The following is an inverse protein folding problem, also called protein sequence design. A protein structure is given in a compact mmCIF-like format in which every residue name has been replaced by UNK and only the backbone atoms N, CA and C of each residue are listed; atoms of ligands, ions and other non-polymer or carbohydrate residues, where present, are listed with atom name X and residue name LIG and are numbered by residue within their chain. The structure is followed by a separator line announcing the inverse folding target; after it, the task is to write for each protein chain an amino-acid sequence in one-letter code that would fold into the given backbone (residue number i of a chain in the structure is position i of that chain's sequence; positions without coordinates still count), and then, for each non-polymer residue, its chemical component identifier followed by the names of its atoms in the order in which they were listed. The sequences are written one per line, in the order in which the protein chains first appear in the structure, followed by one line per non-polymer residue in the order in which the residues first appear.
data_IF_386399356627
#
_entry.id   IF_386399356627
#
_cell.length_a   1.000
_cell.length_b   1.000
_cell.length_c   1.000
_cell.angle_alpha   90.00
_cell.angle_beta   90.00
_cell.angle_gamma   90.00
#
_symmetry.space_group_name_H-M   'P 1'
#
loop_
_entity.id
_entity.type
_entity.pdbx_description
1 polymer ?
#
# COMPACT_ATOMS: atom_id res chain seq x y z
N UNK A 1 33.27 16.39 25.21
CA UNK A 1 33.35 15.54 25.58
C UNK A 1 32.49 14.37 24.56
N UNK A 2 33.35 14.31 23.09
CA UNK A 2 32.63 13.09 21.89
C UNK A 2 33.04 11.98 22.36
N UNK A 3 31.77 11.21 22.58
CA UNK A 3 32.11 9.47 22.92
C UNK A 3 31.05 9.28 22.14
N UNK A 4 30.93 8.49 20.66
CA UNK A 4 30.94 6.89 20.02
C UNK A 4 28.73 7.49 20.07
N UNK A 5 28.58 7.85 18.52
CA UNK A 5 27.37 7.39 18.12
C UNK A 5 27.78 6.39 16.85
N UNK A 6 28.96 5.72 17.04
CA UNK A 6 28.95 4.35 15.78
C UNK A 6 28.45 3.36 16.49
N UNK A 7 27.16 3.17 15.87
CA UNK A 7 26.44 1.84 15.97
C UNK A 7 24.98 1.40 16.10
N UNK A 8 24.40 1.87 14.87
CA UNK A 8 23.47 1.26 13.99
C UNK A 8 23.43 0.95 12.73
N UNK A 9 24.80 0.98 11.67
CA UNK A 9 24.15 1.37 10.35
C UNK A 9 23.78 -0.22 9.99
N UNK A 10 22.64 -0.34 9.66
CA UNK A 10 21.57 -2.04 9.08
C UNK A 10 22.88 -1.71 8.22
N UNK A 11 23.36 -3.08 8.00
CA UNK A 11 24.19 -3.44 7.05
C UNK A 11 23.01 -3.32 5.71
N UNK A 12 23.36 -2.47 4.59
CA UNK A 12 22.74 -2.91 3.33
C UNK A 12 23.02 -4.14 3.06
N UNK A 13 21.95 -4.94 2.76
CA UNK A 13 22.18 -6.40 2.28
C UNK A 13 23.08 -6.54 1.43
N UNK A 14 23.64 -7.84 1.16
CA UNK A 14 24.29 -8.14 0.07
C UNK A 14 23.96 -7.85 -1.02
N UNK A 15 24.62 -7.57 -2.25
CA UNK A 15 23.96 -7.26 -3.71
C UNK A 15 23.23 -8.17 -4.41
N UNK A 16 21.94 -8.17 -4.90
CA UNK A 16 21.27 -8.49 -5.32
C UNK A 16 21.78 -9.68 -6.28
N UNK A 17 21.26 -10.28 -6.57
CA UNK A 17 21.21 -11.54 -7.36
C UNK A 17 20.92 -10.83 -8.31
N UNK A 18 21.14 -10.96 -9.79
CA UNK A 18 21.18 -10.72 -10.81
C UNK A 18 19.76 -10.79 -11.37
N UNK A 19 18.64 -9.73 -11.97
CA UNK A 19 17.64 -10.34 -12.18
C UNK A 19 16.48 -10.61 -10.92
N UNK A 20 16.74 -10.28 -9.72
CA UNK A 20 15.72 -10.28 -8.52
C UNK A 20 14.69 -8.99 -8.78
N UNK A 21 13.65 -8.85 -8.27
CA UNK A 21 11.99 -7.99 -7.58
C UNK A 21 13.00 -7.38 -6.35
N UNK A 22 13.34 -5.83 -6.49
CA UNK A 22 13.97 -5.34 -5.22
C UNK A 22 12.55 -4.73 -5.27
N UNK A 23 12.54 -4.54 -3.60
CA UNK A 23 11.28 -3.61 -3.00
C UNK A 23 11.57 -2.71 -1.80
N UNK A 24 11.57 -1.61 -1.86
CA UNK A 24 12.05 -1.01 -1.02
C UNK A 24 10.51 -0.62 -0.04
N UNK A 25 10.94 -0.76 1.39
CA UNK A 25 9.84 -0.83 2.67
C UNK A 25 10.34 0.29 3.12
N UNK A 26 9.40 1.48 3.19
CA UNK A 26 9.94 2.73 3.93
C UNK A 26 9.47 2.29 5.25
N UNK A 27 10.68 2.34 6.46
CA UNK A 27 9.61 2.86 7.76
C UNK A 27 10.46 3.73 8.58
N UNK A 28 9.83 4.41 9.75
CA UNK A 28 9.98 5.92 10.08
C UNK A 28 8.76 6.22 11.43
N UNK A 29 9.34 7.61 11.77
CA UNK A 29 8.13 7.55 13.36
C UNK A 29 7.19 7.40 13.13
N UNK A 30 6.62 6.15 13.52
CA UNK A 30 5.42 5.73 14.31
C UNK A 30 5.26 4.12 13.15
N UNK A 31 5.78 4.06 12.02
CA UNK A 31 5.51 3.20 11.20
C UNK A 31 5.83 1.98 11.88
N UNK A 32 5.01 0.77 11.56
CA UNK A 32 4.76 -0.56 12.50
C UNK A 32 4.32 -1.99 11.70
N UNK A 33 4.41 -1.38 10.89
CA UNK A 33 3.75 -2.65 9.03
C UNK A 33 5.05 -3.10 8.46
N UNK A 34 6.02 -2.59 8.50
CA UNK A 34 7.70 -2.91 7.83
C UNK A 34 7.93 -3.87 7.86
N UNK A 35 7.96 -4.49 8.93
CA UNK A 35 8.31 -6.37 8.88
C UNK A 35 7.43 -7.56 8.26
N UNK A 36 6.03 -7.13 8.20
CA UNK A 36 5.58 -8.42 7.96
C UNK A 36 5.33 -7.94 6.06
N UNK A 37 5.05 -6.54 5.84
CA UNK A 37 5.56 -6.34 4.84
C UNK A 37 6.77 -7.01 3.82
N UNK A 38 7.71 -6.70 4.63
CA UNK A 38 8.88 -6.98 4.17
C UNK A 38 9.07 -8.95 3.93
N UNK A 39 8.48 -9.44 4.90
CA UNK A 39 7.99 -10.86 4.83
C UNK A 39 7.55 -11.52 4.13
N UNK A 40 6.24 -10.40 3.47
CA UNK A 40 5.04 -10.73 2.35
C UNK A 40 6.31 -10.62 0.76
N UNK A 41 6.86 -9.52 0.49
CA UNK A 41 7.82 -9.61 -0.51
C UNK A 41 8.88 -10.68 -0.73
N UNK A 42 9.53 -11.02 0.55
CA UNK A 42 10.38 -12.05 0.30
C UNK A 42 9.32 -13.79 0.35
N UNK A 43 8.45 -14.14 0.70
CA UNK A 43 7.43 -15.05 0.81
C UNK A 43 7.40 -14.78 -0.94
N UNK A 44 7.00 -14.26 -1.31
CA UNK A 44 6.51 -13.64 -3.10
C UNK A 44 7.61 -13.72 -3.79
N UNK A 45 8.88 -14.42 -3.35
CA UNK A 45 10.15 -14.27 -3.96
C UNK A 45 11.44 -12.67 -4.50
N UNK A 46 10.85 -11.90 -4.13
CA UNK A 46 11.17 -10.79 -4.02
C UNK A 46 12.30 -10.42 -2.92
N UNK A 47 13.58 -9.22 -3.43
CA UNK A 47 14.44 -9.14 -2.51
C UNK A 47 13.87 -7.77 -1.76
N UNK A 48 13.51 -7.76 -0.30
CA UNK A 48 12.87 -6.62 0.45
C UNK A 48 13.94 -6.19 1.33
N UNK A 49 14.52 -4.69 1.17
CA UNK A 49 14.70 -4.08 1.99
C UNK A 49 14.03 -3.03 2.91
N UNK A 50 14.48 -2.46 4.16
CA UNK A 50 13.81 -1.73 5.28
C UNK A 50 14.61 -0.69 4.77
N UNK A 51 14.22 0.18 4.68
CA UNK A 51 15.30 1.79 4.83
C UNK A 51 14.18 2.72 5.66
N UNK A 52 14.99 3.55 6.49
CA UNK A 52 13.97 4.54 7.39
C UNK A 52 14.17 5.71 6.45
N UNK A 53 13.26 6.60 6.42
CA UNK A 53 12.72 7.42 5.16
C UNK A 53 13.93 8.61 5.39
N UNK A 54 14.71 8.62 6.41
CA UNK A 54 15.60 9.65 6.53
C UNK A 54 16.86 9.50 5.53
N UNK A 55 16.77 8.41 5.36
CA UNK A 55 18.16 7.75 4.27
C UNK A 55 17.85 8.33 3.04
N UNK A 56 16.59 7.87 3.09
CA UNK A 56 16.14 8.05 1.23
C UNK A 56 15.94 9.74 1.41
N UNK A 57 15.77 10.77 2.34
CA UNK A 57 15.57 11.98 2.35
C UNK A 57 17.06 12.48 2.40
N UNK A 58 18.11 11.63 3.16
CA UNK A 58 19.74 12.64 3.19
C UNK A 58 20.52 11.88 1.54
N UNK A 59 19.73 10.89 0.53
CA UNK A 59 20.60 10.43 -0.20
C UNK A 59 21.18 9.24 0.01
N UNK A 60 21.42 8.50 1.04
CA UNK A 60 21.83 7.85 1.45
C UNK A 60 21.28 5.98 0.65
N UNK A 61 19.91 6.57 0.10
CA UNK A 61 19.32 5.33 -0.75
C UNK A 61 18.53 6.01 -1.43
N UNK A 62 18.75 5.75 -2.72
CA UNK A 62 17.81 6.17 -3.97
C UNK A 62 16.92 5.12 -4.32
N UNK A 63 15.38 5.76 -4.04
CA UNK A 63 14.46 4.64 -4.30
C UNK A 63 14.25 4.21 -5.93
N UNK A 64 14.91 4.73 -6.64
CA UNK A 64 15.50 4.15 -8.02
C UNK A 64 16.28 2.99 -8.30
N UNK A 65 16.86 2.59 -6.97
CA UNK A 65 17.49 1.37 -7.14
C UNK A 65 16.44 0.25 -6.11
N UNK A 66 15.11 0.62 -7.04
CA UNK A 66 13.72 -0.39 -7.15
C UNK A 66 12.84 -0.41 -7.41
N UNK A 67 12.28 -1.65 -8.01
CA UNK A 67 11.23 -1.88 -8.85
C UNK A 67 9.80 -1.60 -8.30
N UNK A 68 9.82 -1.43 -6.63
CA UNK A 68 8.49 -1.24 -5.66
C UNK A 68 9.00 -0.52 -4.69
N UNK A 69 7.91 0.44 -4.53
CA UNK A 69 7.88 1.66 -3.12
C UNK A 69 6.95 1.52 -2.37
N UNK A 70 6.87 0.86 -1.39
CA UNK A 70 5.74 0.50 -0.41
C UNK A 70 6.20 1.40 0.58
N UNK A 71 4.71 2.45 1.25
CA UNK A 71 4.43 2.74 2.44
C UNK A 71 4.02 1.69 3.04
N UNK A 72 4.26 1.54 4.23
CA UNK A 72 3.35 0.80 5.13
C UNK A 72 2.70 1.56 6.08
N UNK A 73 2.16 0.59 6.77
CA UNK A 73 0.80 0.75 7.87
C UNK A 73 1.29 1.47 9.29
N UNK A 74 0.61 2.05 9.83
CA UNK A 74 1.40 2.91 11.45
C UNK A 74 0.51 3.77 11.59
N UNK A 75 0.79 4.79 12.51
CA UNK A 75 0.60 6.17 12.52
C UNK A 75 1.88 7.18 12.58
N UNK A 76 2.08 6.87 11.56
CA UNK A 76 2.76 7.88 11.21
C UNK A 76 3.20 9.51 11.25
N UNK A 77 4.41 9.74 12.22
CA UNK A 77 4.35 10.77 13.24
C UNK A 77 2.80 10.94 14.54
N UNK A 78 2.63 9.73 14.63
CA UNK A 78 1.62 9.38 16.16
C UNK A 78 0.16 10.11 15.22
N UNK A 79 -0.27 10.76 13.92
CA UNK A 79 -1.37 10.81 13.03
C UNK A 79 -1.59 12.21 13.79
N UNK A 80 -1.13 13.08 14.60
CA UNK A 80 -1.26 14.08 15.57
C UNK A 80 -2.11 15.16 14.73
N UNK A 81 -1.46 16.02 13.75
CA UNK A 81 -2.04 16.30 12.32
C UNK A 81 -3.00 16.01 11.40
N UNK A 82 -3.47 14.59 11.76
CA UNK A 82 -4.21 13.52 10.87
C UNK A 82 -3.81 12.50 9.98
N UNK A 83 -4.18 11.83 9.94
CA UNK A 83 -3.45 10.57 9.23
C UNK A 83 -2.53 10.56 7.79
N UNK A 84 -1.28 10.57 8.14
CA UNK A 84 -0.21 10.80 6.98
C UNK A 84 -0.03 11.99 6.67
N UNK A 85 -0.85 12.97 7.59
CA UNK A 85 -0.14 14.56 6.67
C UNK A 85 1.03 15.15 7.15
N UNK A 86 1.78 14.61 8.20
CA UNK A 86 2.89 15.37 8.37
C UNK A 86 3.91 14.36 7.08
N UNK A 87 3.52 13.36 7.13
CA UNK A 87 4.34 12.36 6.22
C UNK A 87 4.34 12.62 5.03
N UNK A 88 3.49 13.10 4.50
CA UNK A 88 3.29 13.73 2.93
C UNK A 88 3.72 15.22 3.08
N UNK A 89 3.29 15.93 3.49
CA UNK A 89 3.75 16.84 3.72
C UNK A 89 5.56 17.27 3.57
N UNK A 90 6.23 16.34 4.35
CA UNK A 90 7.38 15.94 4.11
C UNK A 90 8.18 15.70 2.86
N UNK A 91 7.27 15.08 2.03
CA UNK A 91 7.91 14.00 1.05
C UNK A 91 7.62 15.78 -0.26
N UNK A 92 6.77 16.56 -0.24
CA UNK A 92 5.87 17.15 -1.26
C UNK A 92 7.08 18.59 -0.68
N UNK A 93 7.61 18.72 -0.08
CA UNK A 93 8.12 19.55 0.52
C UNK A 93 9.55 19.82 0.99
N UNK A 94 9.93 19.11 1.11
CA UNK A 94 11.74 18.88 1.76
C UNK A 94 12.33 18.48 0.63
N UNK A 95 13.28 19.12 0.77
CA UNK A 95 14.74 18.80 -0.99
C UNK A 95 15.22 17.50 0.08
N UNK A 96 15.70 17.16 -1.49
CA UNK A 96 16.63 15.65 -1.41
C UNK A 96 17.31 15.88 -2.54
N UNK A 97 18.91 16.47 -1.67
CA UNK A 97 19.87 16.70 -2.47
C UNK A 97 20.12 18.32 -3.52
N UNK A 98 20.89 17.80 -4.13
CA UNK A 98 21.65 19.12 -5.10
C UNK A 98 20.26 19.78 -6.09
N UNK A 99 19.70 20.91 -6.33
CA UNK A 99 18.79 21.21 -7.24
C UNK A 99 17.69 21.36 -6.99
N UNK A 100 17.36 20.89 -5.55
CA UNK A 100 15.99 21.85 -5.11
C UNK A 100 14.66 20.83 -5.37
N UNK A 101 15.32 19.21 -5.74
CA UNK A 101 13.86 18.68 -6.00
C UNK A 101 13.14 17.42 -4.46
N UNK A 102 12.37 17.31 -4.54
CA UNK A 102 11.86 16.84 -3.44
C UNK A 102 11.57 14.99 -4.01
N UNK A 103 10.89 14.51 -2.66
CA UNK A 103 11.14 13.09 -2.74
C UNK A 103 9.89 12.53 -3.87
N UNK A 104 8.63 13.64 -3.98
CA UNK A 104 7.57 13.50 -4.77
C UNK A 104 7.96 14.09 -6.18
N UNK A 105 9.24 14.75 -6.23
CA UNK A 105 9.68 14.32 -7.69
C UNK A 105 10.35 13.25 -8.34
N UNK A 106 11.25 12.53 -7.57
CA UNK A 106 11.68 11.44 -8.07
C UNK A 106 10.56 10.12 -7.77
N UNK A 107 9.46 9.86 -6.83
CA UNK A 107 8.24 9.35 -6.51
C UNK A 107 7.54 9.49 -8.54
N UNK A 108 7.21 10.68 -8.77
CA UNK A 108 6.49 10.99 -9.90
C UNK A 108 7.15 10.37 -11.14
N UNK A 109 8.89 10.23 -11.16
CA UNK A 109 9.81 9.59 -12.19
C UNK A 109 9.95 8.57 -11.56
N UNK A 110 9.92 7.46 -10.75
CA UNK A 110 10.06 6.54 -10.40
C UNK A 110 8.81 5.91 -11.20
N UNK A 111 7.54 6.29 -10.60
CA UNK A 111 6.12 6.14 -11.41
C UNK A 111 6.57 5.89 -13.08
N UNK A 112 6.89 7.22 -13.54
CA UNK A 112 7.13 6.93 -15.20
C UNK A 112 8.60 6.33 -15.92
N UNK A 113 9.23 5.85 -14.92
CA UNK A 113 10.41 4.87 -15.25
C UNK A 113 9.28 3.53 -15.31
N UNK A 114 8.12 3.16 -15.05
CA UNK A 114 7.66 2.02 -15.36
C UNK A 114 7.48 0.93 -14.36
N UNK A 115 7.76 1.54 -13.02
CA UNK A 115 7.66 1.10 -11.39
C UNK A 115 6.38 1.55 -10.82
N UNK A 116 6.65 0.50 -9.57
CA UNK A 116 5.16 0.82 -9.19
C UNK A 116 5.20 0.94 -7.50
N UNK A 117 4.21 1.52 -6.97
CA UNK A 117 4.06 2.06 -5.50
C UNK A 117 3.02 1.69 -4.92
N UNK A 118 2.94 0.98 -3.66
CA UNK A 118 2.50 0.57 -2.64
C UNK A 118 1.43 1.04 -1.86
N UNK A 119 0.83 1.91 -1.42
CA UNK A 119 0.41 2.05 0.28
C UNK A 119 -0.79 1.33 0.34
N UNK A 120 0.13 0.88 1.78
CA UNK A 120 -1.25 0.09 3.05
C UNK A 120 -1.60 0.74 4.24
N UNK A 121 -2.83 0.84 4.56
CA UNK A 121 -3.04 1.88 5.95
C UNK A 121 -2.74 3.41 5.55
N UNK A 122 -2.29 3.48 6.80
CA UNK A 122 -1.30 5.07 6.65
C UNK A 122 -0.65 4.59 5.46
N UNK A 123 0.00 4.45 4.99
CA UNK A 123 0.77 4.59 3.44
C UNK A 123 -0.41 5.01 2.47
N UNK A 124 -1.77 4.34 2.68
CA UNK A 124 -2.86 4.90 1.67
C UNK A 124 -3.12 6.48 1.65
N UNK A 125 -3.08 6.56 3.00
CA UNK A 125 -3.24 7.81 3.58
C UNK A 125 -2.33 8.97 3.02
N UNK A 126 -1.12 8.54 3.66
CA UNK A 126 -0.25 9.34 2.90
C UNK A 126 -0.02 9.85 1.06
N UNK A 127 -0.51 8.50 0.26
CA UNK A 127 -0.92 8.29 -1.16
C UNK A 127 -1.65 9.68 -1.70
N UNK A 128 -2.98 9.57 -0.61
CA UNK A 128 -3.99 10.48 -0.93
C UNK A 128 -3.64 11.95 -0.94
N UNK A 129 -3.24 12.17 0.37
CA UNK A 129 -2.51 13.29 0.82
C UNK A 129 -1.63 14.10 0.00
N UNK A 130 -0.99 13.27 -0.26
CA UNK A 130 0.27 13.78 -1.85
C UNK A 130 -0.57 13.90 -3.47
N UNK A 131 -1.77 13.47 -3.34
CA UNK A 131 -2.61 13.23 -4.64
C UNK A 131 -1.89 12.55 -5.32
N UNK A 132 -1.32 11.50 -5.46
CA UNK A 132 -0.63 10.50 -6.32
C UNK A 132 -1.89 9.00 -6.62
N UNK A 133 -2.93 9.47 -5.46
CA UNK A 133 -4.10 8.87 -5.05
C UNK A 133 -5.31 9.76 -5.62
N UNK A 134 -6.37 9.67 -6.31
CA UNK A 134 -6.74 8.77 -7.20
C UNK A 134 -5.86 9.29 -8.45
N UNK A 135 -5.28 10.89 -8.41
CA UNK A 135 -4.32 11.21 -9.59
C UNK A 135 -5.29 11.49 -11.05
N UNK A 136 -6.65 11.27 -10.28
CA UNK A 136 -7.61 11.64 -12.23
C UNK A 136 -6.80 12.78 -13.37
N UNK A 137 -7.03 13.79 -12.52
CA UNK A 137 -5.96 15.37 -13.18
C UNK A 137 -4.45 14.75 -13.76
N UNK A 138 -4.00 13.59 -12.92
CA UNK A 138 -2.57 13.71 -13.15
C UNK A 138 -1.07 14.37 -13.10
N UNK A 139 -1.97 15.53 -11.90
CA UNK A 139 -1.22 17.09 -11.55
C UNK A 139 -0.65 16.71 -10.16
N UNK A 140 -1.19 15.52 -9.26
CA UNK A 140 -0.70 15.16 -8.17
C UNK A 140 -1.19 16.08 -7.20
N UNK A 141 -2.43 17.09 -7.67
CA UNK A 141 -3.30 17.33 -6.57
C UNK A 141 -4.20 16.98 -5.42
N UNK A 142 -4.17 16.72 -4.58
CA UNK A 142 -5.33 15.65 -3.41
C UNK A 142 -6.82 16.32 -3.81
N UNK A 143 -7.38 14.71 -4.65
CA UNK A 143 -8.84 15.27 -5.05
C UNK A 143 -9.59 14.36 -4.42
N UNK A 144 -9.53 13.63 -3.04
CA UNK A 144 -9.82 13.05 -2.18
C UNK A 144 -9.57 13.27 -1.03
N UNK A 145 -9.89 12.54 -0.07
CA UNK A 145 -9.46 12.52 1.00
C UNK A 145 -9.91 11.15 1.84
N UNK A 146 -9.12 10.62 2.81
CA UNK A 146 -9.62 9.70 3.61
C UNK A 146 -9.31 10.44 5.55
N UNK A 147 -10.53 10.18 6.07
CA UNK A 147 -10.67 10.94 7.45
C UNK A 147 -11.16 9.77 8.67
N UNK A 148 -11.87 10.46 9.43
CA UNK A 148 -12.58 9.90 10.62
C UNK A 148 -13.28 8.75 10.20
N UNK A 149 -13.40 7.07 10.57
CA UNK A 149 -14.13 6.30 10.31
C UNK A 149 -15.65 6.71 10.93
N UNK A 150 -16.41 6.50 10.07
CA UNK A 150 -18.19 6.91 10.38
C UNK A 150 -18.61 6.72 11.62
N UNK A 151 -18.54 5.69 12.03
CA UNK A 151 -18.26 4.95 13.65
C UNK A 151 -17.74 5.97 14.45
N UNK A 152 -16.77 6.62 14.29
CA UNK A 152 -16.10 7.65 16.04
C UNK A 152 -14.93 6.56 16.10
N UNK A 153 -14.82 5.37 15.80
CA UNK A 153 -13.81 4.66 16.72
C UNK A 153 -12.99 3.65 15.83
N UNK A 154 -11.71 3.18 16.42
CA UNK A 154 -10.96 2.36 15.87
C UNK A 154 -11.64 0.89 15.27
N UNK A 155 -11.03 0.46 13.80
CA UNK A 155 -11.54 -0.77 13.42
C UNK A 155 -10.69 -1.58 13.59
N UNK A 156 -10.58 -2.72 14.23
CA UNK A 156 -10.24 -3.67 14.11
C UNK A 156 -10.60 -5.05 13.82
N UNK A 157 -10.87 -5.84 12.75
CA UNK A 157 -11.81 -6.40 12.22
C UNK A 157 -10.98 -7.07 10.43
N UNK A 158 -11.74 -8.49 10.62
CA UNK A 158 -11.78 -9.21 9.53
C UNK A 158 -12.92 -8.82 8.10
N UNK A 159 -12.52 -8.02 6.99
CA UNK A 159 -13.55 -7.75 6.18
C UNK A 159 -13.08 -8.58 4.79
N UNK A 160 -14.58 -8.52 4.11
CA UNK A 160 -14.36 -8.95 2.74
C UNK A 160 -14.27 -7.94 1.79
N UNK A 161 -13.49 -7.88 0.60
CA UNK A 161 -13.16 -7.13 0.02
C UNK A 161 -14.03 -7.87 -1.99
N UNK A 162 -14.37 -7.17 -3.25
CA UNK A 162 -14.09 -7.29 -4.10
C UNK A 162 -13.76 -6.82 -4.87
N UNK A 163 -13.16 -6.98 -5.77
CA UNK A 163 -11.99 -6.28 -7.09
C UNK A 163 -12.95 -5.66 -7.99
N UNK A 164 -12.96 -4.66 -8.21
CA UNK A 164 -13.16 -4.15 -9.32
C UNK A 164 -12.80 -4.47 -10.73
N UNK A 165 -13.60 -5.44 -11.93
CA UNK A 165 -13.41 -6.11 -12.90
C UNK A 165 -12.42 -4.79 -13.41
N UNK A 166 -12.49 -3.71 -13.84
CA UNK A 166 -12.01 -2.81 -14.83
C UNK A 166 -10.65 -2.40 -14.41
N UNK A 167 -10.36 -2.56 -13.14
CA UNK A 167 -9.04 -2.92 -12.03
C UNK A 167 -8.05 -2.72 -13.15
N UNK A 168 -7.10 -1.54 -13.62
CA UNK A 168 -5.57 -1.90 -14.18
C UNK A 168 -4.77 -2.36 -13.24
N UNK A 169 -4.71 -2.91 -12.29
CA UNK A 169 -3.16 -3.06 -11.31
C UNK A 169 -3.09 -4.08 -11.57
N UNK A 170 -1.73 -4.37 -11.35
CA UNK A 170 -1.18 -5.70 -11.97
C UNK A 170 -1.34 -6.69 -10.02
N UNK A 171 -0.77 -5.76 -9.05
CA UNK A 171 -1.32 -5.98 -7.79
C UNK A 171 -2.64 -6.98 -7.62
N UNK A 172 -3.62 -6.43 -8.48
CA UNK A 172 -4.94 -7.54 -7.76
C UNK A 172 -5.58 -8.30 -9.13
N UNK A 173 -4.32 -8.90 -10.31
CA UNK A 173 -4.28 -9.80 -11.05
C UNK A 173 -4.71 -11.27 -10.34
N UNK A 174 -6.20 -11.72 -11.33
CA UNK A 174 -6.70 -12.75 -10.82
C UNK A 174 -7.67 -13.04 -10.01
N UNK A 175 -7.71 -11.84 -8.99
CA UNK A 175 -8.34 -11.38 -7.81
C UNK A 175 -9.86 -11.46 -7.92
N UNK A 176 -10.94 -12.17 -7.43
CA UNK A 176 -12.39 -11.47 -7.31
C UNK A 176 -12.24 -11.14 -5.97
N UNK A 177 -12.33 -12.21 -4.90
CA UNK A 177 -12.97 -11.79 -3.49
C UNK A 177 -11.45 -11.61 -2.79
N UNK A 178 -11.17 -10.47 -1.85
CA UNK A 178 -10.20 -11.04 -0.88
C UNK A 178 -10.73 -10.90 0.36
N UNK A 179 -9.99 -11.61 1.34
CA UNK A 179 -11.07 -11.50 2.68
C UNK A 179 -9.19 -10.98 3.78
N UNK A 180 -9.09 -9.77 4.22
CA UNK A 180 -7.96 -9.80 4.71
C UNK A 180 -8.68 -8.99 6.12
N UNK A 181 -7.70 -8.40 7.24
CA UNK A 181 -8.04 -7.70 8.09
C UNK A 181 -7.96 -6.09 7.69
N UNK A 182 -8.28 -5.31 8.69
CA UNK A 182 -8.98 -3.39 8.86
C UNK A 182 -8.02 -3.83 10.44
N UNK A 183 -7.70 -2.37 10.42
CA UNK A 183 -7.11 -1.83 11.67
C UNK A 183 -6.44 -0.23 11.60
N UNK A 184 -7.22 0.34 11.89
CA UNK A 184 -7.60 1.71 11.37
C UNK A 184 -8.86 2.63 11.87
N UNK A 185 -8.44 3.60 12.80
CA UNK A 185 -9.40 5.15 13.05
C UNK A 185 -9.92 6.14 12.04
N UNK A 186 -9.29 6.14 10.89
CA UNK A 186 -9.18 7.47 10.09
C UNK A 186 -9.06 6.45 8.65
N UNK A 187 -9.77 5.86 8.01
CA UNK A 187 -9.68 4.97 6.80
C UNK A 187 -11.33 4.95 5.74
N UNK A 188 -11.83 6.35 6.33
CA UNK A 188 -13.48 6.91 5.34
C UNK A 188 -12.68 7.31 4.34
N UNK A 189 -12.99 7.04 2.95
CA UNK A 189 -12.95 7.93 1.69
C UNK A 189 -14.03 8.58 1.89
N UNK A 190 -13.75 10.05 1.18
CA UNK A 190 -14.63 11.40 1.13
C UNK A 190 -14.23 11.36 -0.28
N UNK A 191 -15.73 11.71 -1.25
CA UNK A 191 -15.14 12.10 -2.66
C UNK A 191 -15.88 13.22 -2.35
N UNK A 192 -15.23 14.35 -2.78
CA UNK A 192 -16.03 15.64 -2.89
C UNK A 192 -17.30 16.40 -3.44
N UNK A 193 -17.70 15.92 -4.52
CA UNK A 193 -18.59 16.02 -5.60
C UNK A 193 -19.31 14.59 -6.57
N UNK A 194 -20.53 14.87 -7.13
CA UNK A 194 -20.63 13.69 -8.24
C UNK A 194 -19.72 13.57 -9.37
N UNK A 195 -19.13 14.41 -9.96
CA UNK A 195 -18.04 14.60 -11.09
C UNK A 195 -17.31 13.60 -11.05
N UNK A 196 -16.44 14.09 -9.79
CA UNK A 196 -15.14 12.91 -9.35
C UNK A 196 -15.56 11.89 -9.44
N UNK A 197 -17.11 11.63 -8.39
CA UNK A 197 -17.02 10.35 -7.96
C UNK A 197 -17.46 9.62 -9.13
N UNK A 198 -18.09 10.27 -10.68
CA UNK A 198 -18.67 9.80 -12.00
C UNK A 198 -16.94 8.91 -12.66
N UNK A 199 -16.10 10.17 -12.39
CA UNK A 199 -14.78 10.07 -13.43
C UNK A 199 -14.19 8.40 -12.68
N UNK A 200 -13.89 8.14 -11.29
CA UNK A 200 -13.61 7.06 -10.44
C UNK A 200 -14.23 5.84 -10.92
N UNK A 201 -15.46 6.21 -11.11
CA UNK A 201 -16.17 4.88 -11.73
C UNK A 201 -15.57 4.72 -12.77
N UNK A 202 -16.20 5.56 -13.44
CA UNK A 202 -16.00 5.22 -15.09
C UNK A 202 -14.37 4.81 -15.42
N UNK A 203 -13.05 5.47 -15.03
CA UNK A 203 -12.07 4.79 -15.01
C UNK A 203 -11.76 3.78 -14.19
N UNK A 204 -12.51 3.38 -13.09
CA UNK A 204 -12.46 1.47 -12.69
C UNK A 204 -10.97 1.81 -11.57
N UNK A 205 -11.33 3.08 -10.60
CA UNK A 205 -9.73 3.70 -10.00
C UNK A 205 -10.42 2.96 -8.33
N UNK A 206 -11.54 3.14 -8.19
CA UNK A 206 -11.91 2.12 -6.93
C UNK A 206 -11.70 0.37 -7.15
N UNK A 207 -11.12 0.54 -6.96
CA UNK A 207 -10.31 -0.84 -7.27
C UNK A 207 -10.70 -2.28 -6.46
N UNK A 208 -10.93 -1.58 -5.21
CA UNK A 208 -11.60 -2.87 -4.12
C UNK A 208 -12.24 -1.90 -3.32
N UNK A 209 -14.03 -3.15 -2.79
CA UNK A 209 -14.90 -2.58 -2.67
C UNK A 209 -15.26 -3.26 -1.32
N UNK A 210 -16.05 -2.98 0.02
CA UNK A 210 -16.40 -3.68 0.67
C UNK A 210 -17.37 -4.60 0.56
N UNK A 211 -17.45 -6.03 0.96
CA UNK A 211 -19.07 -6.43 0.37
C UNK A 211 -19.86 -7.28 1.98
N UNK A 212 -20.28 -7.31 1.43
CA UNK A 212 -21.11 -8.32 2.86
C UNK A 212 -21.49 -9.89 2.91
N UNK A 213 -21.86 -10.42 3.37
CA UNK A 213 -21.60 -12.13 3.19
C UNK A 213 -22.77 -12.50 2.26
N UNK A 214 -23.05 -11.50 1.03
CA UNK A 214 -24.04 -12.31 -0.14
C UNK A 214 -22.98 -12.02 -1.03
N UNK A 215 -21.90 -11.09 -0.89
CA UNK A 215 -21.00 -10.78 -1.85
C UNK A 215 -21.16 -9.26 -2.83
N UNK A 216 -22.53 -8.71 -1.94
CA UNK A 216 -22.69 -7.76 -2.29
C UNK A 216 -21.85 -6.22 -2.09
N UNK A 217 -21.63 -5.46 -2.97
CA UNK A 217 -20.90 -3.77 -2.26
C UNK A 217 -22.01 -3.49 -1.01
N UNK A 218 -21.46 -3.34 -0.26
CA UNK A 218 -22.46 -2.50 1.20
C UNK A 218 -21.69 -1.41 1.95
N UNK A 219 -22.32 -0.51 2.02
CA UNK A 219 -22.15 0.82 3.31
C UNK A 219 -22.80 0.04 4.65
N UNK A 220 -23.61 -0.99 4.88
CA UNK A 220 -23.71 -1.36 6.35
C UNK A 220 -22.33 -1.80 7.35
N UNK A 221 -22.41 -1.14 8.14
CA UNK A 221 -21.66 -1.37 9.57
C UNK A 221 -22.04 -2.82 9.98
N UNK A 222 -21.43 -4.01 10.55
CA UNK A 222 -19.39 -4.01 10.35
C UNK A 222 -19.37 -4.19 8.93
N UNK A 223 -19.61 -4.54 7.81
CA UNK A 223 -19.15 -5.25 6.86
C UNK A 223 -18.24 -3.94 5.62
N UNK A 224 -18.93 -2.75 5.73
CA UNK A 224 -18.30 -1.42 5.41
C UNK A 224 -17.53 -0.96 7.03
N UNK A 225 -16.35 -1.11 7.59
CA UNK A 225 -15.99 -0.36 9.08
C UNK A 225 -15.81 0.98 8.90
N UNK A 226 -16.11 1.29 8.09
CA UNK A 226 -15.34 3.01 8.52
C UNK A 226 -16.62 3.89 7.33
N UNK A 227 -17.50 3.18 6.82
CA UNK A 227 -19.04 3.90 5.86
C UNK A 227 -17.70 5.29 4.74
N UNK A 228 -16.91 4.18 4.43
CA UNK A 228 -16.47 5.44 2.90
C UNK A 228 -17.14 5.22 1.83
N UNK A 229 -17.26 6.37 1.56
CA UNK A 229 -17.88 6.67 -0.16
C UNK A 229 -17.78 5.34 -1.26
N UNK A 230 -18.56 4.98 -2.39
CA UNK A 230 -17.87 3.88 -3.14
C UNK A 230 -17.97 2.52 -2.31
N UNK A 231 -18.06 2.13 -1.12
CA UNK A 231 -17.82 1.48 -0.39
C UNK A 231 -16.13 1.18 -0.31
N UNK A 232 -15.21 2.12 -0.57
CA UNK A 232 -14.07 1.85 -1.12
C UNK A 232 -12.63 1.31 -0.43
N UNK A 233 -12.23 0.51 -0.35
CA UNK A 233 -11.15 -0.09 0.47
C UNK A 233 -9.82 0.16 -0.49
N UNK A 234 -9.75 0.69 -1.14
CA UNK A 234 -8.65 0.97 -2.07
C UNK A 234 -8.71 1.45 -3.49
N UNK A 235 -7.29 2.16 -3.45
CA UNK A 235 -7.97 3.07 -4.86
C UNK A 235 -6.27 2.40 -5.87
N UNK A 236 -6.75 2.80 -7.12
CA UNK A 236 -5.14 3.02 -8.03
C UNK A 236 -5.24 3.96 -8.76
N UNK A 237 -4.12 4.81 -9.32
CA UNK A 237 -4.40 5.48 -10.23
C UNK A 237 -4.42 5.31 -11.61
N UNK A 238 -4.17 6.05 -12.36
CA UNK A 238 -4.99 5.72 -14.30
C UNK A 238 -3.91 4.77 -14.74
N UNK A 239 -2.83 4.90 -14.41
CA UNK A 239 -1.95 3.80 -15.20
C UNK A 239 -2.08 2.14 -14.42
N UNK A 240 -2.82 2.14 -13.15
CA UNK A 240 -2.34 0.87 -12.41
C UNK A 240 -1.12 1.47 -11.40
N UNK A 241 0.06 1.63 -11.65
CA UNK A 241 0.98 2.01 -11.35
C UNK A 241 1.25 2.27 -9.48
N UNK A 242 -0.11 2.73 -9.16
CA UNK A 242 0.02 3.76 -7.87
C UNK A 242 -0.99 2.73 -7.09
N UNK A 243 -1.14 2.04 -6.13
CA UNK A 243 -1.99 1.33 -5.65
C UNK A 243 -2.29 1.27 -4.34
N UNK A 244 -3.10 1.63 -3.53
CA UNK A 244 -3.51 2.15 -1.96
C UNK A 244 -4.64 1.42 -1.17
N UNK A 245 -4.75 0.88 -0.35
CA UNK A 245 -5.79 0.18 0.39
C UNK A 245 -5.39 -0.11 1.72
N UNK A 246 -6.67 0.40 2.42
CA UNK A 246 -6.98 0.49 3.97
C UNK A 246 -6.76 -0.31 4.67
N UNK A 247 -6.77 -1.97 4.00
CA UNK A 247 -6.80 -3.14 4.53
C UNK A 247 -5.38 -3.87 4.72
N UNK A 248 -5.03 -4.61 5.71
CA UNK A 248 -3.99 -4.75 5.85
C UNK A 248 -3.29 -6.46 5.27
N UNK A 249 -3.35 -6.73 3.45
CA UNK A 249 -2.99 -8.23 3.21
C UNK A 249 -1.84 -8.66 3.93
N UNK A 250 -0.64 -7.93 4.43
CA UNK A 250 0.42 -8.39 4.35
C UNK A 250 0.35 -8.78 6.11
N UNK A 251 -0.86 -8.94 6.80
CA UNK A 251 -1.56 -9.11 7.99
C UNK A 251 -1.82 -10.74 7.85
N UNK A 252 -2.42 -11.58 6.64
CA UNK A 252 -2.53 -12.78 6.20
C UNK A 252 -2.14 -13.10 4.88
N UNK A 253 -0.53 -13.80 5.54
CA UNK A 253 0.07 -14.37 4.52
C UNK A 253 0.03 -15.87 4.47
N UNK A 254 -0.17 -15.88 5.73
CA UNK A 254 -0.27 -17.58 5.94
C UNK A 254 -2.17 -18.14 6.75
N UNK A 255 -2.08 -18.83 6.36
CA UNK A 255 -3.73 -19.29 6.83
C UNK A 255 -3.87 -19.32 8.54
N UNK A 256 -2.47 -19.93 8.98
CA UNK A 256 -2.46 -19.78 10.64
C UNK A 256 -2.39 -18.10 11.15
N UNK A 257 -2.80 -17.18 10.86
CA UNK A 257 -2.48 -15.67 10.52
C UNK A 257 -4.27 -15.42 10.92
N UNK A 258 -5.09 -16.03 10.19
CA UNK A 258 -6.65 -16.26 10.45
C UNK A 258 -7.05 -16.59 11.45
N UNK A 259 -8.23 -15.79 12.55
CA UNK A 259 -8.38 -16.37 14.04
C UNK A 259 -9.53 -17.56 14.11
N UNK A 260 -10.17 -18.10 13.00
CA UNK A 260 -10.64 -18.92 12.85
C UNK A 260 -9.58 -20.59 12.00
N UNK A 261 -8.41 -20.15 11.83
CA UNK A 261 -7.23 -20.86 11.23
C UNK A 261 -7.87 -22.65 10.96
N UNK A 262 -7.94 -23.07 12.94
CA UNK A 262 -8.13 -24.81 13.27
C UNK A 262 -9.30 -25.06 12.58
N UNK A 263 -10.12 -23.83 12.96
CA UNK A 263 -11.76 -24.58 12.60
C UNK A 263 -11.91 -24.65 10.54
N UNK A 264 -11.41 -23.67 9.91
CA UNK A 264 -10.91 -23.51 8.68
C UNK A 264 -10.34 -24.88 8.04
N UNK A 265 -9.26 -25.21 9.12
CA UNK A 265 -8.47 -26.38 8.20
C UNK A 265 -9.14 -27.94 8.78
N UNK A 266 -9.93 -27.97 9.95
CA UNK A 266 -11.20 -28.92 10.21
C UNK A 266 -11.96 -29.27 8.93
N UNK A 267 -12.80 -28.11 8.71
CA UNK A 267 -13.57 -28.30 7.60
C UNK A 267 -12.81 -28.12 5.86
N UNK A 268 -11.45 -27.47 5.45
CA UNK A 268 -11.18 -28.27 4.37
C UNK A 268 -9.69 -28.31 4.69
N UNK A 269 -8.81 -29.96 5.06
CA UNK A 269 -7.80 -29.80 5.52
C UNK A 269 -6.93 -29.93 4.08
N UNK A 270 -7.27 -29.92 3.03
CA UNK A 270 -6.35 -30.22 1.83
C UNK A 270 -6.43 -28.90 1.29
N UNK A 271 -7.04 -27.44 1.83
CA UNK A 271 -6.36 -25.96 1.83
C UNK A 271 -5.49 -25.64 1.61
N UNK A 272 -4.96 -24.52 0.53
CA UNK A 272 -3.44 -23.89 1.06
C UNK A 272 -3.30 -23.15 2.60
N UNK A 273 -2.08 -23.27 2.51
CA UNK A 273 -1.88 -23.08 4.01
C UNK A 273 -1.10 -21.19 3.42
N UNK A 274 -1.01 -20.55 2.46
CA UNK A 274 -0.97 -19.33 1.92
C UNK A 274 -2.24 -18.56 2.46
N UNK A 275 -1.72 -17.61 3.19
CA UNK A 275 -3.03 -16.75 3.26
C UNK A 275 -3.53 -15.59 2.00
N UNK A 276 -4.84 -15.52 1.59
CA UNK A 276 -5.07 -14.99 0.64
C UNK A 276 -4.37 -13.80 0.23
N UNK A 277 -3.84 -12.65 1.42
CA UNK A 277 -2.90 -11.55 1.41
C UNK A 277 -1.69 -11.45 0.29
N UNK A 278 -1.13 -12.91 0.92
CA UNK A 278 0.47 -13.18 -0.24
C UNK A 278 -0.04 -13.16 -1.17
N UNK A 279 -1.03 -13.16 -1.95
CA UNK A 279 -1.59 -12.94 -3.15
C UNK A 279 -1.25 -11.67 -4.01
N UNK A 280 -1.50 -10.92 -3.30
CA UNK A 280 -1.17 -9.31 -3.50
C UNK A 280 0.39 -9.36 -3.99
N UNK A 281 1.00 -9.69 -3.39
CA UNK A 281 2.87 -9.71 -3.21
C UNK A 281 3.22 -10.52 -4.75
N UNK A 282 2.50 -11.70 -4.89
CA UNK A 282 3.02 -12.15 -5.45
C UNK A 282 2.97 -11.73 -6.64
N UNK A 283 1.18 -11.24 -7.10
CA UNK A 283 1.14 -10.46 -8.70
C UNK A 283 2.00 -9.73 -8.40
N UNK A 284 2.25 -8.85 -7.75
CA UNK A 284 3.16 -7.77 -8.05
C UNK A 284 4.45 -8.23 -8.62
N UNK A 285 5.39 -8.87 -7.77
CA UNK A 285 6.36 -9.62 -7.77
C UNK A 285 6.35 -10.39 -8.89
N UNK A 286 5.72 -11.37 -9.51
CA UNK A 286 5.60 -12.11 -11.24
C UNK A 286 5.49 -10.97 -12.12
N UNK A 287 4.78 -9.91 -11.94
CA UNK A 287 4.62 -9.01 -12.72
C UNK A 287 6.06 -8.33 -13.45
N UNK A 288 6.23 -7.74 -12.24
CA UNK A 288 8.06 -7.36 -12.21
C UNK A 288 8.94 -8.11 -13.04
N UNK A 289 8.65 -9.33 -12.15
CA UNK A 289 9.72 -10.43 -13.17
C UNK A 289 9.64 -10.37 -14.29
N UNK A 290 8.70 -10.65 -15.12
CA UNK A 290 7.68 -10.30 -16.48
C UNK A 290 8.45 -9.69 -16.95
N UNK A 291 8.36 -8.23 -16.95
CA UNK A 291 8.86 -7.01 -17.19
C UNK A 291 10.03 -7.35 -17.13
N UNK A 292 11.00 -7.35 -15.82
CA UNK A 292 12.74 -7.60 -16.43
C UNK A 292 12.77 -8.54 -17.31
N UNK A 293 12.33 -9.88 -17.68
CA UNK A 293 12.66 -10.86 -18.51
C UNK A 293 12.03 -10.47 -20.05
N UNK A 294 11.44 -9.60 -20.43
CA UNK A 294 10.98 -8.99 -21.88
C UNK A 294 12.20 -8.09 -22.14
N UNK A 295 12.33 -7.35 -21.00
CA UNK A 295 13.68 -5.94 -21.22
C UNK A 295 15.12 -6.92 -21.63
N UNK A 296 15.46 -7.97 -21.31
CA UNK A 296 16.46 -8.90 -21.81
C UNK A 296 16.82 -9.42 -22.72
N UNK A 297 15.85 -9.61 -23.31
CA UNK A 297 15.75 -10.22 -24.88
C UNK A 297 15.42 -9.41 -25.84
#
# INVERSE_FOLDING_TARGET
MAQDSQGLVHKVQSPAQDGAVRALVLTGFGINCEEEIAAAYRLAGAQATIVHLNQVLHGAVSIHDFDVLTFPGGFSFGDDLGSGVVLANKLRYRQTGPGGRTLLDDIKQFVADGKFVLGICNGFQVLVKLGLLPNLGGDVTPEVTLTHNASGRYEDRWVRLRVNPLSKTPFLKGLDVLEVPVRHGEGRLVVPDAATRGALQAAGLNCLSYIDAAGDGTSEYPHNPNGADLNCAGLTDPTGQVFGLMPHPEAFLSAFNHPDWARRRRQNPGAPEEGAGLQIFKNIVEHIAQKHSVLAN
#
